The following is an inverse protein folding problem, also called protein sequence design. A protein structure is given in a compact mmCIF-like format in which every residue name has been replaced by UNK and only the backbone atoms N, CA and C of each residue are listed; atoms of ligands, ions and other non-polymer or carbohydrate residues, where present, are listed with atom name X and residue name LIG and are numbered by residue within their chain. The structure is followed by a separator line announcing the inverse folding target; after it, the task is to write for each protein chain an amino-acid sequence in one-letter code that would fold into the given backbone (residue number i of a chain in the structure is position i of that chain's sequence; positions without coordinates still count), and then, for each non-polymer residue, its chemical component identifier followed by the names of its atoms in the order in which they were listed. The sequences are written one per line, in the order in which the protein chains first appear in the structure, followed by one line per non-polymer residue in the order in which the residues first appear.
data_IF_141434172322
#
_entry.id   IF_141434172322
#
_cell.length_a   1.000
_cell.length_b   1.000
_cell.length_c   1.000
_cell.angle_alpha   90.00
_cell.angle_beta   90.00
_cell.angle_gamma   90.00
#
_symmetry.space_group_name_H-M   'P 1'
#
loop_
_entity.id
_entity.type
_entity.pdbx_description
1 polymer ?
#
# COMPACT_ATOMS: atom_id res chain seq x y z
N UNK A 1 -1.65 12.61 -57.25
CA UNK A 1 -3.15 12.55 -56.83
C UNK A 1 -2.75 11.61 -55.41
N UNK A 2 -2.34 12.16 -54.17
CA UNK A 2 -2.67 12.52 -52.88
C UNK A 2 -2.34 10.86 -52.30
N UNK A 3 -1.52 10.86 -51.66
CA UNK A 3 -1.25 10.11 -50.02
C UNK A 3 -1.70 10.78 -48.72
N UNK A 4 -2.37 10.72 -48.38
CA UNK A 4 -2.75 10.50 -47.06
C UNK A 4 -1.43 9.60 -46.07
N UNK A 5 -0.57 10.32 -45.32
CA UNK A 5 0.37 9.95 -44.49
C UNK A 5 -0.55 9.86 -43.25
N UNK A 6 -0.59 8.46 -42.52
CA UNK A 6 -0.95 8.27 -41.28
C UNK A 6 0.16 8.29 -40.33
N UNK A 7 0.48 9.49 -39.58
CA UNK A 7 1.25 9.61 -38.49
C UNK A 7 1.03 9.26 -37.07
N UNK A 8 2.26 8.29 -36.61
CA UNK A 8 2.24 7.82 -35.36
C UNK A 8 1.46 7.62 -34.52
N UNK A 9 0.99 6.22 -34.32
CA UNK A 9 0.64 5.71 -32.51
C UNK A 9 1.30 4.81 -32.59
N UNK A 10 3.02 5.42 -31.62
CA UNK A 10 3.90 4.81 -30.98
C UNK A 10 3.36 5.23 -29.46
N UNK A 11 2.79 4.28 -29.02
CA UNK A 11 2.85 4.06 -27.22
C UNK A 11 1.91 3.02 -26.50
N UNK A 12 1.23 2.37 -27.45
CA UNK A 12 0.03 1.48 -26.47
C UNK A 12 -0.32 0.15 -27.06
N UNK A 13 0.19 -0.09 -28.20
CA UNK A 13 0.45 -1.60 -28.87
C UNK A 13 1.37 -2.47 -28.32
N UNK A 14 2.49 -2.43 -27.70
CA UNK A 14 3.45 -2.93 -27.49
C UNK A 14 3.25 -4.64 -26.42
N UNK A 15 2.18 -3.74 -25.12
CA UNK A 15 1.94 -4.58 -24.29
C UNK A 15 1.31 -5.85 -23.90
N UNK A 16 0.54 -5.72 -24.76
CA UNK A 16 -0.81 -7.20 -24.94
C UNK A 16 -0.74 -7.99 -26.90
N UNK A 17 0.83 -8.18 -26.55
CA UNK A 17 0.57 -9.59 -27.72
C UNK A 17 0.74 -10.83 -27.19
N UNK A 18 -0.14 -11.21 -26.43
CA UNK A 18 -1.09 -12.42 -25.63
C UNK A 18 -1.22 -13.51 -26.53
N UNK A 19 -0.76 -13.92 -27.74
CA UNK A 19 -0.58 -14.70 -28.47
C UNK A 19 0.49 -15.10 -29.99
N UNK A 20 0.79 -13.76 -30.11
CA UNK A 20 2.04 -14.04 -30.75
C UNK A 20 3.47 -14.20 -29.75
N UNK A 21 4.45 -15.30 -29.99
CA UNK A 21 5.00 -15.55 -29.46
C UNK A 21 6.18 -14.57 -29.40
N UNK A 22 6.91 -14.44 -28.45
CA UNK A 22 8.08 -12.71 -28.67
C UNK A 22 9.21 -13.50 -29.58
N UNK A 23 9.27 -12.05 -30.29
CA UNK A 23 10.24 -11.57 -31.46
C UNK A 23 11.40 -12.61 -31.08
N UNK A 24 12.01 -13.32 -31.88
CA UNK A 24 13.17 -14.22 -31.42
C UNK A 24 14.53 -13.11 -31.13
N UNK A 25 14.69 -12.18 -31.68
CA UNK A 25 15.58 -11.00 -31.28
C UNK A 25 15.43 -10.96 -29.41
N UNK A 26 14.21 -10.06 -29.66
CA UNK A 26 13.98 -10.05 -27.99
C UNK A 26 14.05 -11.24 -27.26
N UNK A 27 13.68 -12.39 -27.64
CA UNK A 27 13.95 -13.30 -26.32
C UNK A 27 15.65 -13.98 -26.41
N UNK A 28 16.57 -13.40 -27.57
CA UNK A 28 17.57 -13.82 -26.95
C UNK A 28 18.49 -12.75 -26.49
N UNK A 29 17.54 -11.33 -26.28
CA UNK A 29 18.22 -10.14 -25.65
C UNK A 29 17.87 -10.85 -24.16
N UNK A 30 16.57 -11.26 -24.10
CA UNK A 30 16.43 -11.55 -22.52
C UNK A 30 16.69 -12.73 -22.48
N UNK A 31 16.94 -13.62 -22.90
CA UNK A 31 18.33 -14.99 -22.77
C UNK A 31 19.74 -14.47 -22.12
N UNK A 32 20.26 -13.44 -23.11
CA UNK A 32 21.35 -12.64 -22.71
C UNK A 32 21.64 -11.96 -21.42
N UNK A 33 20.21 -11.29 -21.05
CA UNK A 33 19.88 -10.06 -20.21
C UNK A 33 19.80 -11.22 -18.48
N UNK A 34 18.94 -11.96 -19.02
CA UNK A 34 19.10 -12.92 -17.77
C UNK A 34 19.64 -14.11 -17.42
N UNK A 35 20.48 -14.29 -18.54
CA UNK A 35 21.61 -15.69 -18.79
C UNK A 35 20.71 -16.92 -18.44
N UNK A 36 19.76 -17.12 -19.37
CA UNK A 36 19.12 -18.18 -19.41
C UNK A 36 19.41 -19.44 -19.91
N UNK A 37 20.48 -18.84 -20.80
CA UNK A 37 21.72 -19.81 -21.39
C UNK A 37 22.53 -20.84 -20.40
N UNK A 38 22.54 -19.90 -19.24
CA UNK A 38 23.64 -20.64 -17.98
C UNK A 38 22.95 -21.46 -17.42
N UNK A 39 23.70 -22.57 -16.44
CA UNK A 39 23.04 -23.81 -15.51
C UNK A 39 22.37 -22.46 -14.07
N UNK A 40 20.72 -23.32 -14.27
CA UNK A 40 20.83 -22.59 -12.62
C UNK A 40 21.38 -22.35 -11.65
N UNK A 41 22.12 -22.87 -11.06
CA UNK A 41 23.18 -22.95 -9.90
C UNK A 41 23.69 -21.49 -9.83
N UNK A 42 24.72 -21.30 -11.34
CA UNK A 42 25.60 -20.57 -11.63
C UNK A 42 24.50 -18.96 -11.66
N UNK A 43 23.16 -19.01 -12.27
CA UNK A 43 22.28 -17.88 -12.02
C UNK A 43 22.21 -17.41 -10.52
N UNK A 44 22.07 -18.43 -9.95
CA UNK A 44 21.55 -18.26 -8.54
C UNK A 44 22.78 -17.80 -7.96
N UNK A 45 24.02 -18.34 -7.51
CA UNK A 45 24.69 -17.48 -7.41
C UNK A 45 25.43 -16.49 -7.41
N UNK A 46 25.07 -15.90 -8.76
CA UNK A 46 24.98 -14.54 -9.55
C UNK A 46 24.70 -13.53 -9.03
N UNK A 47 22.77 -14.08 -9.21
CA UNK A 47 21.69 -13.03 -8.95
C UNK A 47 22.10 -12.66 -7.21
N UNK A 48 22.48 -13.73 -6.32
CA UNK A 48 22.24 -13.45 -4.79
C UNK A 48 23.64 -12.95 -4.84
N UNK A 49 24.88 -12.38 -5.75
CA UNK A 49 25.89 -12.09 -5.40
C UNK A 49 25.46 -10.49 -5.74
N UNK A 50 24.70 -10.33 -6.53
CA UNK A 50 24.09 -8.97 -7.53
C UNK A 50 23.50 -8.12 -5.99
N UNK A 51 22.39 -9.13 -5.52
CA UNK A 51 21.68 -8.51 -4.61
C UNK A 51 22.67 -8.29 -3.14
N UNK A 52 23.85 -8.99 -2.79
CA UNK A 52 24.20 -8.57 -1.79
C UNK A 52 24.95 -7.03 -2.21
N UNK A 53 25.28 -6.78 -3.19
CA UNK A 53 25.89 -5.45 -3.57
C UNK A 53 25.07 -4.40 -3.96
N UNK A 54 23.37 -4.54 -3.48
CA UNK A 54 22.29 -3.92 -4.10
C UNK A 54 22.37 -3.79 -5.82
N UNK A 55 22.84 -4.22 -6.46
CA UNK A 55 22.61 -4.32 -8.17
C UNK A 55 21.61 -4.83 -8.80
N UNK A 56 19.90 -5.23 -8.35
CA UNK A 56 19.02 -4.95 -8.85
C UNK A 56 18.72 -4.91 -10.38
N UNK A 57 19.65 -4.59 -10.70
CA UNK A 57 19.60 -4.20 -12.49
C UNK A 57 18.54 -3.01 -12.76
N UNK A 58 18.41 -2.78 -14.18
CA UNK A 58 17.60 -2.26 -14.65
C UNK A 58 15.69 -2.72 -14.78
N UNK A 59 15.16 -1.71 -14.73
CA UNK A 59 13.60 -1.64 -14.43
C UNK A 59 13.05 -2.19 -16.10
N UNK A 60 12.51 -2.55 -16.39
CA UNK A 60 12.20 -3.01 -17.60
C UNK A 60 10.91 -1.91 -18.28
N UNK A 61 10.13 -1.45 -17.39
CA UNK A 61 9.22 -0.73 -17.88
C UNK A 61 9.76 0.89 -17.31
N UNK A 62 10.39 1.02 -16.51
CA UNK A 62 10.31 2.50 -16.58
C UNK A 62 11.69 2.48 -16.90
N UNK A 63 12.90 1.70 -17.59
CA UNK A 63 14.31 2.42 -18.28
C UNK A 63 15.07 3.22 -17.35
N UNK A 64 15.20 2.70 -16.30
CA UNK A 64 15.78 3.03 -15.13
C UNK A 64 16.58 2.15 -14.14
N UNK A 65 17.17 2.13 -12.99
CA UNK A 65 17.77 1.33 -12.42
C UNK A 65 16.44 1.26 -11.01
N UNK A 66 16.08 -0.19 -10.91
CA UNK A 66 15.48 -0.52 -9.92
C UNK A 66 15.60 0.59 -8.54
N UNK A 67 17.25 0.41 -7.87
CA UNK A 67 17.72 1.10 -6.98
C UNK A 67 17.58 2.01 -6.75
N UNK A 68 17.14 3.06 -7.52
CA UNK A 68 16.81 4.43 -7.91
C UNK A 68 15.31 4.75 -8.29
N UNK A 69 14.53 3.28 -9.05
CA UNK A 69 13.33 3.84 -8.74
C UNK A 69 12.56 3.33 -7.42
N UNK A 70 12.77 2.51 -6.47
CA UNK A 70 12.91 2.13 -5.21
C UNK A 70 12.94 3.15 -4.57
N UNK A 71 14.08 3.85 -4.59
CA UNK A 71 14.45 5.13 -3.94
C UNK A 71 13.79 6.38 -4.26
N UNK A 72 13.22 6.53 -5.41
CA UNK A 72 12.08 7.76 -5.55
C UNK A 72 10.59 7.68 -5.51
N UNK A 73 10.40 6.15 -4.95
CA UNK A 73 8.85 6.18 -4.17
C UNK A 73 8.94 5.59 -2.75
N UNK A 74 10.14 5.37 -1.98
CA UNK A 74 10.28 5.00 -0.44
C UNK A 74 9.50 6.82 -0.01
N UNK A 75 9.73 7.96 -0.05
CA UNK A 75 9.11 8.82 0.26
C UNK A 75 7.55 9.04 0.74
N UNK A 76 6.75 7.92 -0.32
CA UNK A 76 5.36 7.68 -0.48
C UNK A 76 5.24 6.66 0.24
N UNK A 77 6.12 5.66 0.59
CA UNK A 77 5.83 4.42 1.02
C UNK A 77 6.21 4.65 2.36
N UNK A 78 7.20 5.18 2.57
CA UNK A 78 6.86 5.52 4.33
C UNK A 78 6.02 6.13 4.74
N UNK A 79 5.82 7.51 3.99
CA UNK A 79 4.96 8.30 4.61
C UNK A 79 3.45 7.56 5.01
N UNK A 80 3.03 7.21 3.71
CA UNK A 80 1.47 6.17 4.01
C UNK A 80 2.01 5.07 5.23
N UNK A 81 3.11 4.14 5.34
CA UNK A 81 3.45 3.21 6.39
C UNK A 81 3.21 4.12 7.84
N UNK A 82 4.01 5.13 8.05
CA UNK A 82 4.10 5.78 9.10
C UNK A 82 2.47 6.00 9.74
N UNK A 83 1.81 6.62 8.45
CA UNK A 83 0.55 7.99 8.73
C UNK A 83 -0.44 6.45 9.32
N UNK A 84 -0.36 5.40 8.49
CA UNK A 84 -1.17 4.20 9.00
C UNK A 84 -0.74 3.67 9.88
N UNK A 85 0.84 3.17 10.56
CA UNK A 85 0.81 2.66 11.93
C UNK A 85 0.49 3.68 12.74
N UNK A 86 0.54 4.92 13.02
CA UNK A 86 0.25 5.53 14.17
C UNK A 86 -0.87 6.09 13.96
N UNK A 87 -1.67 5.59 13.05
CA UNK A 87 -3.63 5.76 13.48
C UNK A 87 -3.94 4.39 13.80
N UNK A 88 -3.57 3.57 13.15
CA UNK A 88 -4.42 1.88 13.78
C UNK A 88 -3.73 1.85 15.00
N UNK A 89 -2.50 2.32 15.66
CA UNK A 89 -2.41 2.00 17.28
C UNK A 89 -3.08 2.75 18.08
N UNK A 90 -3.13 3.80 17.63
CA UNK A 90 -3.49 4.79 18.58
C UNK A 90 -5.05 4.82 18.30
N UNK A 91 -5.81 3.94 17.36
CA UNK A 91 -7.68 4.17 17.59
C UNK A 91 -7.04 2.73 18.04
N UNK A 92 -6.81 1.43 17.93
CA UNK A 92 -7.27 0.19 18.24
C UNK A 92 -6.51 -0.45 19.36
N UNK A 93 -5.22 0.21 20.19
CA UNK A 93 -5.26 0.44 21.64
C UNK A 93 -6.40 0.65 22.58
N UNK A 94 -6.94 2.09 22.58
CA UNK A 94 -8.15 2.59 23.42
C UNK A 94 -9.05 1.83 23.03
N UNK A 95 -9.37 1.26 21.54
CA UNK A 95 -10.86 0.54 21.15
C UNK A 95 -10.65 -0.63 22.15
N UNK A 96 -9.54 -0.98 21.51
CA UNK A 96 -9.83 -2.94 22.02
C UNK A 96 -9.57 -2.65 23.55
N UNK A 97 -8.69 -1.85 24.65
CA UNK A 97 -9.07 -2.21 25.96
C UNK A 97 -10.88 -1.46 26.36
N UNK A 98 -11.29 -0.46 25.89
CA UNK A 98 -12.75 -0.29 26.04
C UNK A 98 -13.86 -1.51 25.69
N UNK A 99 -13.50 -2.31 24.57
CA UNK A 99 -14.20 -3.71 24.23
C UNK A 99 -13.61 -4.37 25.15
N UNK A 100 -12.75 -4.76 25.67
CA UNK A 100 -12.29 -6.22 27.31
C UNK A 100 -13.24 -5.29 28.55
N UNK A 101 -12.79 -3.84 28.78
CA UNK A 101 -13.60 -3.44 30.05
C UNK A 101 -15.06 -3.67 29.47
N UNK A 102 -15.68 -3.59 28.64
CA UNK A 102 -17.20 -3.70 28.37
C UNK A 102 -17.90 -4.93 27.20
N UNK A 103 -17.06 -6.01 27.50
CA UNK A 103 -17.04 -7.33 26.75
C UNK A 103 -18.75 -7.91 27.25
N UNK A 104 -19.41 -7.93 25.52
CA UNK A 104 -20.62 -9.18 25.71
C UNK A 104 -21.29 -7.35 25.79
N UNK A 105 -21.47 -6.29 25.88
CA UNK A 105 -22.11 -5.09 25.82
C UNK A 105 -22.37 -4.89 24.34
N UNK A 106 -23.74 -3.91 24.20
CA UNK A 106 -23.73 -3.35 22.74
C UNK A 106 -22.53 -2.78 22.04
N UNK A 107 -22.18 -1.88 22.94
CA UNK A 107 -20.89 -1.20 22.36
C UNK A 107 -19.90 -2.23 21.64
N UNK A 108 -19.88 -3.32 22.58
CA UNK A 108 -18.96 -4.62 22.16
C UNK A 108 -19.06 -5.26 20.71
N UNK A 109 -20.75 -5.61 20.46
CA UNK A 109 -20.95 -5.89 19.65
C UNK A 109 -21.04 -5.23 18.36
N UNK A 110 -22.02 -4.05 18.56
CA UNK A 110 -21.81 -3.07 17.50
C UNK A 110 -20.97 -2.21 16.93
N UNK A 111 -19.34 -2.40 17.62
CA UNK A 111 -18.04 -1.88 16.95
C UNK A 111 -17.38 -3.42 16.35
N UNK A 112 -17.52 -4.49 16.92
CA UNK A 112 -17.20 -5.68 16.38
C UNK A 112 -17.55 -5.59 14.93
N UNK A 113 -19.37 -5.28 14.74
CA UNK A 113 -19.70 -5.68 13.93
C UNK A 113 -19.23 -4.40 12.49
N UNK A 114 -19.45 -3.01 12.93
CA UNK A 114 -18.82 -2.15 11.97
C UNK A 114 -17.04 -2.62 12.13
N UNK A 115 -16.70 -3.02 12.13
CA UNK A 115 -15.09 -3.50 12.07
C UNK A 115 -14.84 -4.72 10.81
N UNK A 116 -15.82 -5.56 11.33
CA UNK A 116 -16.02 -6.49 10.73
C UNK A 116 -16.71 -6.35 9.01
N UNK A 117 -17.50 -5.39 8.88
CA UNK A 117 -17.92 -4.41 8.07
C UNK A 117 -16.55 -4.18 7.13
N UNK A 118 -16.16 -3.16 7.93
CA UNK A 118 -15.09 -2.57 6.95
C UNK A 118 -13.69 -3.59 6.44
N UNK A 119 -13.18 -4.94 7.69
CA UNK A 119 -12.60 -5.79 6.89
C UNK A 119 -12.78 -6.59 6.01
N UNK A 120 -14.57 -6.98 5.68
CA UNK A 120 -14.90 -7.36 4.60
C UNK A 120 -14.85 -6.36 2.97
N UNK A 121 -14.04 -5.28 3.42
CA UNK A 121 -13.87 -4.11 1.78
C UNK A 121 -12.57 -4.36 1.78
N UNK A 122 -12.04 -4.65 0.72
CA UNK A 122 -10.49 -4.80 0.34
C UNK A 122 -9.83 -3.30 0.39
N UNK A 123 -8.93 -3.27 0.86
CA UNK A 123 -8.39 -1.43 1.20
C UNK A 123 -8.50 -0.96 -0.13
N UNK A 124 -7.86 -1.82 -1.86
CA UNK A 124 -7.44 -1.04 -2.76
C UNK A 124 -9.25 -0.71 -3.20
N UNK A 125 -10.08 -1.40 -3.13
CA UNK A 125 -11.63 -1.30 -3.96
C UNK A 125 -12.13 -0.21 -2.83
N UNK A 126 -12.30 0.02 -1.37
CA UNK A 126 -12.14 1.02 -0.86
C UNK A 126 -11.85 2.04 -1.25
N UNK A 127 -10.17 2.06 -1.82
CA UNK A 127 -9.88 3.24 -1.83
C UNK A 127 -9.95 3.89 -3.41
N UNK A 128 -10.52 3.19 -4.28
CA UNK A 128 -10.93 3.17 -5.47
C UNK A 128 -12.25 4.25 -5.00
N UNK A 129 -12.98 3.52 -4.40
CA UNK A 129 -14.94 4.13 -4.25
C UNK A 129 -14.09 5.67 -3.60
N UNK A 130 -13.10 5.39 -2.74
CA UNK A 130 -13.22 6.84 -2.19
C UNK A 130 -12.56 8.11 -3.35
N UNK A 131 -11.47 7.53 -3.83
CA UNK A 131 -10.98 8.15 -4.75
C UNK A 131 -11.96 8.72 -5.90
N UNK A 132 -12.95 7.89 -6.30
CA UNK A 132 -14.49 8.27 -7.33
C UNK A 132 -15.38 9.49 -6.43
N UNK A 133 -15.41 8.85 -5.24
CA UNK A 133 -16.47 9.64 -4.51
C UNK A 133 -15.91 11.14 -4.57
N UNK A 134 -14.52 11.44 -3.72
CA UNK A 134 -14.02 12.31 -3.37
C UNK A 134 -12.76 12.78 -3.80
N UNK A 135 -12.14 12.51 -4.81
CA UNK A 135 -10.81 12.85 -5.60
C UNK A 135 -11.18 13.77 -6.72
N UNK A 136 -11.49 12.61 -7.48
CA UNK A 136 -11.74 12.95 -8.42
C UNK A 136 -12.35 13.49 -9.73
N UNK A 137 -13.67 14.39 -8.76
CA UNK A 137 -14.56 15.07 -9.66
C UNK A 137 -15.47 14.85 -10.28
N UNK A 138 -15.64 13.40 -10.50
CA UNK A 138 -16.87 12.58 -11.18
C UNK A 138 -18.25 12.76 -9.70
N UNK A 139 -18.20 12.84 -8.47
CA UNK A 139 -18.59 13.57 -7.70
C UNK A 139 -18.55 14.73 -6.89
N UNK A 140 -17.55 14.56 -6.29
CA UNK A 140 -16.94 15.69 -5.34
C UNK A 140 -15.44 15.73 -5.48
N UNK A 141 -15.11 16.98 -5.30
CA UNK A 141 -13.26 17.43 -5.66
C UNK A 141 -13.31 17.87 -4.20
N UNK A 142 -13.29 17.25 -3.12
CA UNK A 142 -12.94 17.35 -1.97
C UNK A 142 -11.12 17.19 -1.71
N UNK A 143 -10.57 16.38 -1.92
CA UNK A 143 -9.32 15.66 -1.91
C UNK A 143 -8.92 15.69 -3.32
N UNK A 144 -7.17 15.80 -3.08
CA UNK A 144 -6.30 15.63 -4.30
C UNK A 144 -6.26 14.36 -4.60
N UNK A 145 -5.86 14.34 -6.27
CA UNK A 145 -6.13 12.96 -6.64
C UNK A 145 -4.91 12.00 -7.01
N UNK A 146 -3.44 12.81 -6.67
CA UNK A 146 -2.40 12.36 -6.80
C UNK A 146 -1.74 12.94 -6.30
N UNK A 147 -0.15 12.40 -5.86
CA UNK A 147 1.28 12.75 -5.45
C UNK A 147 0.89 13.33 -3.61
N UNK A 148 1.65 13.60 -3.23
CA UNK A 148 1.66 14.20 -1.55
C UNK A 148 1.64 15.32 -1.53
N UNK A 149 2.32 16.20 -2.10
CA UNK A 149 1.66 17.63 -2.18
C UNK A 149 1.15 18.35 -3.31
N UNK A 150 1.23 19.34 -3.25
CA UNK A 150 0.08 20.27 -4.04
C UNK A 150 1.66 20.79 -5.06
N UNK A 151 0.94 21.52 -6.57
CA UNK A 151 2.04 21.70 -7.41
C UNK A 151 2.85 22.75 -7.34
N UNK A 152 2.23 24.13 -6.17
CA UNK A 152 2.57 25.19 -5.52
C UNK A 152 3.06 25.13 -4.38
N UNK A 153 3.68 23.45 -3.94
CA UNK A 153 3.80 23.41 -2.26
C UNK A 153 5.30 24.23 -2.28
N UNK A 154 5.85 24.28 -3.32
CA UNK A 154 7.46 25.19 -2.94
C UNK A 154 7.26 26.30 -2.30
N UNK A 155 6.03 27.07 -2.74
CA UNK A 155 5.84 28.78 -2.40
C UNK A 155 4.87 29.17 -1.07
N UNK A 156 4.55 27.87 -0.85
CA UNK A 156 3.77 27.82 0.67
C UNK A 156 4.34 28.15 2.04
N UNK A 157 3.95 28.88 3.01
CA UNK A 157 4.38 28.91 4.15
C UNK A 157 4.64 27.36 4.79
N UNK A 158 5.04 27.39 6.04
CA UNK A 158 5.38 25.84 6.62
C UNK A 158 4.12 25.10 7.23
N UNK A 159 2.96 25.95 7.78
CA UNK A 159 1.88 25.69 8.41
C UNK A 159 1.09 24.81 7.21
N UNK A 160 1.12 25.76 5.81
CA UNK A 160 0.17 25.33 4.60
C UNK A 160 0.94 24.15 4.02
N UNK A 161 2.43 23.89 3.73
CA UNK A 161 2.59 22.94 3.85
C UNK A 161 2.45 21.49 4.21
N UNK A 162 2.49 21.60 5.82
CA UNK A 162 1.78 20.46 6.35
C UNK A 162 0.79 20.22 6.40
N UNK A 163 -0.14 21.14 6.21
CA UNK A 163 -1.97 20.78 5.86
C UNK A 163 -1.96 20.20 4.35
N UNK A 164 -1.33 20.77 3.38
CA UNK A 164 -1.20 20.23 2.16
C UNK A 164 -0.87 18.67 1.96
N UNK A 165 0.16 18.69 2.42
CA UNK A 165 0.36 17.65 3.05
C UNK A 165 -0.79 16.42 3.40
N UNK A 166 -1.06 16.52 4.79
CA UNK A 166 -2.23 16.04 5.64
C UNK A 166 -2.89 15.80 4.71
N UNK A 167 -3.75 16.82 3.58
CA UNK A 167 -4.52 16.84 3.20
C UNK A 167 -4.61 15.84 2.14
N UNK A 168 -3.52 15.43 1.41
CA UNK A 168 -3.02 14.42 0.32
C UNK A 168 -3.04 13.00 0.61
N UNK A 169 -3.13 12.68 1.71
CA UNK A 169 -2.24 11.56 3.01
C UNK A 169 -3.89 10.80 3.28
N UNK A 170 -4.95 11.69 3.00
CA UNK A 170 -6.27 11.47 4.32
C UNK A 170 -6.86 10.46 3.44
N UNK A 171 -7.17 10.22 2.05
CA UNK A 171 -7.79 9.26 1.26
C UNK A 171 -6.80 7.82 1.38
N UNK A 172 -5.25 7.83 1.08
CA UNK A 172 -4.94 6.33 1.35
C UNK A 172 -4.64 6.02 2.34
N UNK A 173 -4.54 6.93 3.07
CA UNK A 173 -4.12 6.47 4.82
C UNK A 173 -5.71 5.69 5.21
N UNK A 174 -6.96 6.40 5.07
CA UNK A 174 -7.95 5.68 5.44
C UNK A 174 -8.37 4.62 4.98
N UNK A 175 -7.94 4.38 3.32
CA UNK A 175 -8.43 2.63 2.69
C UNK A 175 -7.55 1.77 3.15
N UNK A 176 -5.93 2.19 3.69
CA UNK A 176 -5.11 1.35 3.66
C UNK A 176 -5.14 1.32 5.46
N UNK A 177 -5.98 1.71 6.34
CA UNK A 177 -6.55 1.42 7.16
C UNK A 177 -7.12 0.72 8.44
N UNK A 178 -8.72 0.85 7.38
CA UNK A 178 -9.74 0.23 7.49
C UNK A 178 -9.72 -1.14 7.95
N UNK A 179 -9.04 -1.96 7.12
CA UNK A 179 -8.58 -3.26 7.30
C UNK A 179 -8.09 -4.03 8.43
N UNK A 180 -6.67 -3.06 8.73
CA UNK A 180 -6.00 -3.38 9.63
C UNK A 180 -6.42 -3.18 11.61
N UNK A 181 -7.34 -2.28 11.51
CA UNK A 181 -8.37 -1.67 12.65
C UNK A 181 -8.68 -2.99 13.36
N UNK A 182 -9.67 -3.50 12.69
CA UNK A 182 -10.86 -5.18 13.08
C UNK A 182 -9.64 -6.15 13.44
N UNK A 183 -8.26 -6.11 13.12
CA UNK A 183 -7.60 -7.57 13.41
C UNK A 183 -7.40 -7.01 14.40
N UNK A 184 -6.28 -5.97 14.65
CA UNK A 184 -5.47 -4.93 15.63
C UNK A 184 -5.94 -5.03 16.70
N UNK A 185 -7.69 -4.39 17.12
CA UNK A 185 -8.69 -4.43 17.66
C UNK A 185 -9.07 -5.51 18.43
N UNK A 186 -9.38 -6.12 17.54
CA UNK A 186 -9.86 -7.66 18.20
C UNK A 186 -8.78 -8.69 18.90
N UNK A 187 -7.30 -8.44 18.67
CA UNK A 187 -6.12 -8.96 19.19
C UNK A 187 -5.57 -7.95 20.39
N UNK A 188 -6.20 -6.58 20.63
CA UNK A 188 -6.17 -5.90 21.60
C UNK A 188 -6.89 -6.15 22.50
N UNK A 189 -8.29 -6.27 22.62
CA UNK A 189 -9.19 -6.64 23.05
C UNK A 189 -9.31 -8.65 23.71
N UNK A 190 -8.73 -9.48 22.81
CA UNK A 190 -8.44 -10.37 23.70
C UNK A 190 -7.37 -10.98 24.44
N UNK A 191 -6.21 -9.84 24.14
CA UNK A 191 -4.92 -10.00 24.98
C UNK A 191 -5.17 -9.54 26.35
N UNK A 192 -5.93 -8.57 26.34
CA UNK A 192 -6.93 -7.44 27.68
C UNK A 192 -7.53 -8.19 28.52
N UNK A 193 -8.66 -9.02 27.69
CA UNK A 193 -9.24 -10.09 27.96
C UNK A 193 -8.61 -11.44 29.27
N UNK A 194 -7.93 -11.81 28.64
CA UNK A 194 -7.11 -12.60 29.11
C UNK A 194 -5.59 -12.30 30.26
N UNK A 195 -5.33 -11.76 30.50
CA UNK A 195 -4.68 -10.81 31.31
C UNK A 195 -5.79 -10.45 32.09
N UNK A 196 -6.83 -10.36 32.35
CA UNK A 196 -7.97 -9.95 33.39
C UNK A 196 -8.09 -11.34 33.75
N UNK A 197 -8.01 -12.15 32.97
CA UNK A 197 -8.91 -13.70 33.58
C UNK A 197 -7.68 -14.54 34.21
N UNK A 198 -6.36 -14.35 33.97
CA UNK A 198 -4.92 -14.93 34.68
C UNK A 198 -5.07 -14.17 36.20
N UNK A 199 -5.01 -12.85 35.95
CA UNK A 199 -5.17 -11.95 37.07
C UNK A 199 -6.14 -12.55 38.53
N UNK A 200 -7.61 -12.75 38.01
CA UNK A 200 -8.75 -13.28 38.36
C UNK A 200 -7.97 -14.63 39.16
N UNK A 201 -7.66 -15.61 38.43
CA UNK A 201 -7.05 -16.62 38.87
C UNK A 201 -6.16 -17.07 39.86
N UNK A 202 -5.26 -15.76 39.81
CA UNK A 202 -4.00 -15.89 40.66
C UNK A 202 -4.34 -15.52 41.47
N UNK A 203 -5.28 -14.60 42.02
CA UNK A 203 -5.85 -14.35 43.24
C UNK A 203 -6.50 -15.11 44.01
N UNK A 204 -7.32 -15.97 43.47
CA UNK A 204 -8.34 -17.30 43.93
C UNK A 204 -7.43 -17.76 44.63
N UNK A 205 -6.66 -18.21 43.60
CA UNK A 205 -5.65 -19.59 44.06
C UNK A 205 -4.52 -18.98 45.46
N UNK A 206 -4.09 -17.78 46.44
CA UNK A 206 -3.46 -16.97 47.18
C UNK A 206 -4.86 -16.71 48.34
N UNK A 207 -6.34 -16.87 48.07
CA UNK A 207 -7.11 -17.07 49.23
C UNK A 207 -7.20 -18.53 49.51
#
# INVERSE_FOLDING_TARGET
MSGYGAGGETGGGALYQGKRGLDPERLEQLNRLYGFDQPAMTRFFRMMRSYLVFDFGQSYYHHQSVVQLVISKMPVSMSLGLWSFVIVYATCIPLGIAKAVRAGSTFDVATTTLLLIGYAIPGFVLGIVLLVLFGGGSFWSFFPLRGLTSDNWAGMTLCHKVLDYLWHMVLPVLSSTVGSLALMTLLTKNSSTTRSEERRVGKECRS
#
